data_IF_007383476811
#
_entry.id   IF_007383476811
#
_cell.length_a   1.000
_cell.length_b   1.000
_cell.length_c   1.000
_cell.angle_alpha   90.00
_cell.angle_beta   90.00
_cell.angle_gamma   90.00
#
_symmetry.space_group_name_H-M   'P 1'
#
loop_
_entity.id
_entity.type
_entity.pdbx_description
1 polymer ?
#
# COMPACT_ATOMS: atom_id res chain seq x y z
N UNK A 1 -11.79 6.33 -9.96
CA UNK A 1 -11.68 4.58 -10.21
C UNK A 1 -10.99 3.89 -10.76
N UNK A 2 -9.69 3.28 -10.60
CA UNK A 2 -8.87 2.59 -11.33
C UNK A 2 -9.98 1.14 -12.11
N UNK A 3 -9.82 1.24 -13.26
CA UNK A 3 -11.13 0.19 -14.05
C UNK A 3 -10.64 -1.18 -13.57
N UNK A 4 -11.15 -2.34 -13.95
CA UNK A 4 -10.72 -3.77 -13.12
C UNK A 4 -9.75 -4.09 -14.14
N UNK A 5 -9.99 -3.94 -15.34
CA UNK A 5 -8.45 -3.98 -16.41
C UNK A 5 -7.06 -3.63 -15.92
N UNK A 6 -7.01 -2.38 -14.78
CA UNK A 6 -6.35 -1.57 -15.07
C UNK A 6 -5.36 -1.95 -13.49
N UNK A 7 -6.24 -2.34 -12.70
CA UNK A 7 -5.97 -3.31 -11.79
C UNK A 7 -4.94 -4.67 -11.94
N UNK A 8 -5.87 -5.49 -12.79
CA UNK A 8 -5.32 -6.60 -13.01
C UNK A 8 -3.81 -6.54 -13.84
N UNK A 9 -3.45 -5.25 -14.61
CA UNK A 9 -2.21 -5.45 -15.22
C UNK A 9 -1.26 -4.93 -14.25
N UNK A 10 -1.82 -3.57 -13.30
CA UNK A 10 -0.68 -3.70 -12.30
C UNK A 10 -0.66 -4.20 -11.40
N UNK A 11 -1.36 -5.41 -10.89
CA UNK A 11 -1.04 -6.58 -10.04
C UNK A 11 -0.18 -7.51 -10.87
N UNK A 12 0.00 -7.63 -12.38
CA UNK A 12 0.64 -8.83 -13.06
C UNK A 12 1.88 -7.52 -13.09
N UNK A 13 2.62 -6.85 -13.10
CA UNK A 13 3.43 -6.07 -13.01
C UNK A 13 4.32 -6.35 -11.91
N UNK A 14 3.26 -5.62 -11.08
CA UNK A 14 3.85 -5.91 -9.15
C UNK A 14 4.46 -7.43 -9.42
N UNK A 15 3.37 -8.55 -9.91
CA UNK A 15 4.14 -10.07 -9.69
C UNK A 15 5.03 -10.33 -10.39
N UNK A 16 5.58 -9.27 -12.02
CA UNK A 16 6.60 -9.73 -12.77
C UNK A 16 8.10 -9.23 -11.98
N UNK A 17 7.66 -7.87 -11.67
CA UNK A 17 8.98 -7.59 -10.66
C UNK A 17 9.70 -8.31 -10.21
N UNK A 18 9.02 -8.61 -9.43
CA UNK A 18 9.82 -10.26 -8.36
C UNK A 18 9.81 -11.75 -9.19
N UNK A 19 9.07 -12.16 -9.78
CA UNK A 19 8.93 -12.98 -10.25
C UNK A 19 10.07 -13.32 -11.88
N UNK A 20 10.34 -12.34 -12.54
CA UNK A 20 11.07 -12.49 -13.80
C UNK A 20 12.56 -11.57 -13.44
N UNK A 21 13.49 -12.23 -14.23
CA UNK A 21 14.61 -11.58 -14.25
C UNK A 21 14.50 -10.15 -15.13
N UNK A 22 15.34 -9.48 -14.86
CA UNK A 22 15.46 -7.95 -15.42
C UNK A 22 14.93 -7.76 -16.72
N UNK A 23 15.62 -9.04 -17.52
CA UNK A 23 15.61 -8.53 -19.46
C UNK A 23 14.49 -8.95 -19.47
N UNK A 24 13.78 -10.43 -19.07
CA UNK A 24 12.72 -10.47 -19.27
C UNK A 24 11.05 -9.76 -18.54
N UNK A 25 11.43 -9.38 -17.87
CA UNK A 25 10.57 -8.09 -16.85
C UNK A 25 10.25 -6.84 -18.06
N UNK A 26 11.50 -6.29 -18.38
CA UNK A 26 11.70 -5.60 -19.71
C UNK A 26 10.86 -6.33 -20.76
N UNK A 27 10.77 -6.75 -21.65
CA UNK A 27 10.01 -7.52 -22.44
C UNK A 27 8.82 -7.63 -22.26
N UNK A 28 8.52 -8.14 -20.95
CA UNK A 28 6.80 -8.01 -20.58
C UNK A 28 6.30 -6.84 -20.83
N UNK A 29 7.60 -5.81 -20.41
CA UNK A 29 6.69 -4.35 -20.10
C UNK A 29 6.38 -3.48 -21.32
N UNK A 30 8.03 -3.79 -22.28
CA UNK A 30 7.12 -3.40 -23.97
C UNK A 30 5.83 -4.22 -24.67
N UNK A 31 5.67 -5.28 -24.02
CA UNK A 31 4.99 -5.98 -24.53
C UNK A 31 3.55 -5.59 -24.22
N UNK A 32 3.02 -5.28 -22.45
CA UNK A 32 2.05 -4.56 -22.57
C UNK A 32 2.07 -2.64 -22.61
N UNK A 33 3.04 -2.29 -23.12
CA UNK A 33 2.75 -0.93 -23.64
C UNK A 33 2.21 -1.31 -25.20
N UNK A 34 3.12 -1.57 -26.13
CA UNK A 34 2.40 -2.49 -27.20
C UNK A 34 0.78 -3.00 -27.17
N UNK A 35 -0.02 -3.51 -26.69
CA UNK A 35 -0.88 -3.66 -26.46
C UNK A 35 -1.88 -2.90 -25.85
N UNK A 36 -1.38 -1.64 -25.32
CA UNK A 36 -1.80 -0.48 -24.79
C UNK A 36 -2.15 0.12 -25.82
N UNK A 37 -0.91 0.64 -26.99
CA UNK A 37 -1.21 1.45 -28.17
C UNK A 37 -1.97 0.98 -28.72
N UNK A 38 -1.77 -0.37 -29.05
CA UNK A 38 -2.14 -1.15 -30.17
C UNK A 38 -4.25 -1.65 -29.76
N UNK A 39 -4.42 -1.12 -28.84
CA UNK A 39 -5.85 -1.42 -28.48
C UNK A 39 -6.49 -3.03 -28.23
N UNK A 40 -5.38 -3.57 -28.30
CA UNK A 40 -5.54 -5.26 -28.43
C UNK A 40 -4.49 -5.83 -27.48
N UNK A 41 -4.96 -7.54 -26.88
CA UNK A 41 -4.41 -8.26 -26.55
C UNK A 41 -3.80 -9.25 -26.69
N UNK A 42 -2.48 -9.88 -27.13
CA UNK A 42 -2.30 -10.69 -27.80
C UNK A 42 -2.66 -11.77 -26.93
N UNK A 43 -3.11 -13.39 -27.27
CA UNK A 43 -3.35 -14.53 -26.55
C UNK A 43 -1.87 -14.73 -25.84
N UNK A 44 -1.33 -14.74 -25.94
CA UNK A 44 0.57 -14.79 -25.50
C UNK A 44 0.70 -14.07 -24.50
N UNK A 45 0.17 -12.61 -24.27
CA UNK A 45 0.15 -11.70 -23.31
C UNK A 45 -0.44 -11.86 -22.05
N UNK A 46 -1.80 -12.09 -22.89
CA UNK A 46 -3.45 -12.31 -21.78
C UNK A 46 -3.06 -13.63 -20.70
N UNK A 47 -2.27 -14.90 -21.53
CA UNK A 47 -1.96 -15.86 -20.90
C UNK A 47 -1.05 -16.06 -19.74
N UNK A 48 0.31 -15.02 -19.90
CA UNK A 48 1.14 -14.43 -19.38
C UNK A 48 0.91 -13.65 -18.47
N UNK A 49 0.12 -12.65 -18.00
CA UNK A 49 -0.72 -11.87 -17.17
C UNK A 49 -1.79 -12.95 -16.41
N UNK A 50 -2.41 -13.91 -16.97
CA UNK A 50 -3.35 -14.75 -16.07
C UNK A 50 -2.81 -15.51 -15.07
N UNK A 51 -1.30 -16.03 -15.73
CA UNK A 51 -0.33 -16.64 -14.72
C UNK A 51 -0.20 -15.85 -13.77
N UNK A 52 0.15 -14.56 -13.92
CA UNK A 52 0.63 -13.69 -12.24
C UNK A 52 -0.88 -13.32 -11.70
N UNK A 53 -2.02 -12.75 -12.68
CA UNK A 53 -2.64 -13.04 -11.27
C UNK A 53 -3.40 -14.19 -10.67
N UNK A 54 -3.11 -14.99 -11.02
CA UNK A 54 -3.39 -16.44 -10.18
C UNK A 54 -2.16 -16.81 -9.32
N UNK A 55 -0.59 -15.99 -9.59
CA UNK A 55 0.13 -16.37 -8.73
C UNK A 55 -0.31 -15.45 -7.06
N UNK A 56 -0.50 -13.90 -7.85
CA UNK A 56 -1.05 -12.73 -6.77
C UNK A 56 -2.46 -13.10 -6.11
N UNK A 57 -3.17 -14.19 -6.66
CA UNK A 57 -4.19 -14.49 -6.09
C UNK A 57 -3.77 -15.26 -4.95
N UNK A 58 -3.13 -16.69 -5.00
CA UNK A 58 -2.72 -17.50 -4.51
C UNK A 58 -1.82 -17.09 -3.22
N UNK A 59 -0.86 -15.65 -3.51
CA UNK A 59 -0.40 -15.19 -2.14
C UNK A 59 -1.00 -14.72 -1.42
N UNK A 60 -1.82 -13.78 -1.99
CA UNK A 60 -2.51 -12.96 -1.46
C UNK A 60 -3.64 -13.73 -0.19
N UNK A 61 -4.15 -15.16 -0.81
CA UNK A 61 -4.90 -15.62 0.01
C UNK A 61 -4.29 -16.01 1.20
N UNK A 62 -2.89 -16.32 1.27
CA UNK A 62 -1.97 -16.38 2.25
C UNK A 62 -1.72 -15.42 2.91
N UNK A 63 -1.95 -14.12 2.35
CA UNK A 63 -1.52 -13.16 3.27
C UNK A 63 -2.74 -13.21 4.27
N UNK A 64 -3.66 -12.80 3.93
CA UNK A 64 -5.00 -12.94 4.69
C UNK A 64 -4.86 -13.21 5.70
N UNK A 65 -4.22 -14.14 6.37
CA UNK A 65 -3.65 -14.95 7.68
C UNK A 65 -3.52 -13.49 8.31
N UNK A 66 -2.39 -12.82 7.99
CA UNK A 66 -2.24 -11.48 9.23
C UNK A 66 -3.01 -10.70 9.14
N UNK A 67 -4.19 -10.47 8.87
CA UNK A 67 -5.27 -9.87 9.29
C UNK A 67 -5.77 -9.69 10.34
N UNK A 68 -6.16 -11.26 10.85
CA UNK A 68 -5.91 -11.91 11.61
C UNK A 68 -5.36 -11.17 13.10
N UNK A 69 -4.10 -11.01 12.66
CA UNK A 69 -3.44 -10.73 14.35
C UNK A 69 -3.23 -8.95 14.17
N UNK A 70 -4.33 -8.45 13.21
CA UNK A 70 -4.42 -7.15 13.72
C UNK A 70 -4.84 -6.40 14.79
N UNK A 71 -3.84 -5.39 15.67
CA UNK A 71 -4.22 -4.54 16.34
C UNK A 71 -4.70 -2.97 16.20
N UNK A 72 -5.42 -2.79 17.23
CA UNK A 72 -6.56 -1.05 16.94
C UNK A 72 -5.25 -0.54 18.29
N UNK A 73 -4.02 -0.17 18.55
CA UNK A 73 -3.78 0.86 19.21
C UNK A 73 -4.16 2.41 19.10
N UNK A 74 -4.85 2.82 18.15
CA UNK A 74 -5.58 3.99 18.30
C UNK A 74 -7.05 3.87 17.19
N UNK A 75 -7.70 4.55 17.51
CA UNK A 75 -9.47 4.01 17.02
C UNK A 75 -8.72 4.51 15.18
N UNK A 76 -8.06 5.70 14.62
CA UNK A 76 -7.66 5.36 13.27
C UNK A 76 -6.72 4.61 12.79
N UNK A 77 -6.04 4.01 14.01
CA UNK A 77 -4.51 3.37 13.04
C UNK A 77 -5.15 1.59 13.75
N UNK A 78 -4.77 0.94 12.24
CA UNK A 78 -4.53 -0.05 12.21
C UNK A 78 -3.25 -0.76 12.34
N UNK A 79 -2.86 -1.95 13.02
CA UNK A 79 -0.98 -2.26 13.58
C UNK A 79 -1.17 -3.24 12.86
N UNK A 80 -0.18 -3.77 12.19
CA UNK A 80 0.40 -5.10 12.17
C UNK A 80 1.71 -5.28 12.70
N UNK A 81 1.88 -5.63 13.89
CA UNK A 81 3.54 -6.04 14.37
C UNK A 81 4.06 -7.38 13.89
N UNK A 82 4.75 -7.46 13.00
CA UNK A 82 5.46 -8.69 12.10
C UNK A 82 7.05 -8.36 12.78
N UNK A 83 6.86 -9.86 13.12
CA UNK A 83 8.57 -10.77 13.90
C UNK A 83 9.31 -10.70 12.52
N UNK A 84 9.11 -10.47 11.63
CA UNK A 84 9.47 -11.03 9.79
C UNK A 84 9.31 -10.07 9.73
N UNK A 85 10.47 -9.95 8.26
CA UNK A 85 10.76 -8.71 7.18
C UNK A 85 9.67 -9.36 6.11
N UNK A 86 8.31 -8.59 5.81
CA UNK A 86 7.08 -8.58 4.92
C UNK A 86 8.23 -8.19 3.31
N UNK A 87 7.72 -8.67 2.34
CA UNK A 87 7.99 -8.65 0.86
C UNK A 87 7.45 -7.37 0.75
N UNK A 88 7.96 -6.26 -0.24
CA UNK A 88 7.25 -5.03 -0.82
C UNK A 88 5.98 -5.21 -1.01
N UNK A 89 5.94 -5.70 -2.13
CA UNK A 89 5.00 -6.12 -2.99
C UNK A 89 3.62 -6.80 -1.88
N UNK A 90 3.77 -7.76 -0.64
CA UNK A 90 2.78 -8.06 0.34
C UNK A 90 2.41 -7.26 0.88
N UNK A 91 3.66 -6.11 1.33
CA UNK A 91 3.10 -5.04 2.30
C UNK A 91 1.69 -4.16 1.88
N UNK A 92 2.55 -3.92 0.47
CA UNK A 92 1.05 -2.93 -0.43
C UNK A 92 -0.12 -3.60 -0.41
N UNK A 93 -0.53 -4.94 -0.67
CA UNK A 93 -0.91 -5.91 -0.68
C UNK A 93 -2.25 -5.60 1.07
N UNK A 94 -1.49 -5.98 2.08
CA UNK A 94 -1.50 -5.93 3.01
C UNK A 94 -2.18 -4.36 3.80
N UNK A 95 -1.14 -3.11 3.73
CA UNK A 95 -1.57 -2.01 3.81
C UNK A 95 -2.82 -1.52 3.01
N UNK A 96 -3.21 -2.02 2.10
CA UNK A 96 -4.90 -1.88 1.47
C UNK A 96 -5.35 -2.45 2.04
N UNK A 97 -5.51 -3.60 2.24
CA UNK A 97 -6.82 -4.36 3.55
C UNK A 97 -6.98 -3.34 4.28
N UNK A 98 -6.08 -3.13 4.99
CA UNK A 98 -6.04 -2.20 6.29
C UNK A 98 -6.65 -0.91 6.04
N UNK A 99 -6.52 -0.17 5.46
CA UNK A 99 -6.88 1.15 5.21
C UNK A 99 -7.86 1.07 4.98
N UNK A 100 -8.77 0.08 3.96
CA UNK A 100 -10.28 -0.42 3.93
C UNK A 100 -11.29 -0.22 5.88
N UNK A 101 -10.04 -0.36 6.65
CA UNK A 101 -10.85 -0.81 7.98
C UNK A 101 -10.33 0.74 8.77
N UNK A 102 -9.32 1.19 8.28
CA UNK A 102 -8.64 2.64 9.54
C UNK A 102 -8.47 3.41 8.92
N UNK A 103 -8.35 4.65 8.93
CA UNK A 103 -7.52 5.55 8.44
C UNK A 103 -6.13 5.91 7.90
N UNK A 104 -5.25 5.08 8.98
CA UNK A 104 -3.85 4.88 9.02
C UNK A 104 -3.66 3.03 8.99
N UNK A 105 -3.16 2.50 7.92
CA UNK A 105 -2.30 1.08 7.78
C UNK A 105 -1.29 1.63 8.13
N UNK A 106 -0.41 0.43 9.79
CA UNK A 106 0.91 0.29 10.21
C UNK A 106 1.25 -0.71 10.06
N UNK A 107 2.37 -1.26 9.08
CA UNK A 107 3.40 -2.42 9.74
C UNK A 107 4.38 -1.95 10.44
N UNK A 108 4.53 -2.88 11.36
CA UNK A 108 5.93 -2.89 12.05
C UNK A 108 6.56 -4.00 11.72
N UNK A 109 8.10 -3.71 11.63
CA UNK A 109 8.73 -4.91 11.12
C UNK A 109 10.22 -4.20 12.37
N UNK A 110 9.92 -5.25 13.38
CA UNK A 110 11.34 -4.77 14.82
C UNK A 110 11.63 -3.39 14.42
N UNK A 111 10.32 -2.90 14.79
CA UNK A 111 11.20 -1.58 14.83
C UNK A 111 11.23 -0.43 13.37
N UNK A 112 11.20 -1.08 12.49
CA UNK A 112 10.87 -0.28 11.14
C UNK A 112 8.92 -0.31 10.59
N UNK A 113 8.66 0.82 10.46
CA UNK A 113 7.32 1.23 10.32
C UNK A 113 7.08 1.53 8.48
N UNK A 114 6.28 0.73 8.54
CA UNK A 114 5.70 1.63 6.95
C UNK A 114 4.32 1.61 6.95
N UNK A 115 3.76 2.70 7.04
CA UNK A 115 2.42 3.43 7.26
C UNK A 115 1.98 4.02 5.93
N UNK A 116 0.62 3.66 5.69
CA UNK A 116 -0.14 4.50 4.58
C UNK A 116 -1.43 4.94 4.70
N UNK A 117 -2.16 5.62 3.84
CA UNK A 117 -3.33 6.50 3.92
C UNK A 117 -3.96 6.82 2.93
N UNK A 118 -5.12 6.55 2.76
CA UNK A 118 -6.05 6.68 0.90
C UNK A 118 -6.63 8.48 1.36
N UNK A 119 -6.71 9.17 3.00
CA UNK A 119 -7.18 10.32 2.94
C UNK A 119 -6.64 11.36 3.28
N UNK A 120 -5.32 11.44 2.43
CA UNK A 120 -4.73 12.64 2.45
C UNK A 120 -4.91 13.96 1.56
N UNK A 121 -5.86 13.86 0.95
CA UNK A 121 -6.98 14.80 0.26
C UNK A 121 -7.75 15.28 0.90
N UNK A 122 -8.53 14.43 1.68
CA UNK A 122 -9.72 14.34 2.37
C UNK A 122 -9.69 15.61 3.62
N UNK A 123 -10.81 16.67 4.21
CA UNK A 123 -10.41 17.49 5.08
C UNK A 123 -9.73 17.48 6.20
N UNK A 124 -10.15 15.59 6.71
CA UNK A 124 -9.58 14.71 7.79
C UNK A 124 -7.95 14.41 7.55
N UNK A 125 -7.56 14.04 6.20
CA UNK A 125 -6.20 13.17 5.83
C UNK A 125 -5.50 13.65 6.79
N UNK A 126 -4.27 12.59 6.83
CA UNK A 126 -3.10 12.34 7.71
C UNK A 126 -1.61 12.83 6.42
N UNK A 127 -1.00 13.92 6.64
CA UNK A 127 0.62 13.84 6.48
C UNK A 127 1.57 13.17 7.18
N UNK A 128 1.08 12.20 6.72
CA UNK A 128 2.45 11.11 7.07
C UNK A 128 3.82 11.43 7.21
N UNK A 129 4.30 12.14 6.13
CA UNK A 129 5.40 12.67 6.00
C UNK A 129 5.77 13.84 7.10
N UNK A 130 5.00 14.62 7.86
CA UNK A 130 5.13 15.31 9.20
C UNK A 130 5.68 14.46 10.49
N UNK A 131 5.51 12.81 10.42
CA UNK A 131 5.77 11.80 11.75
C UNK A 131 7.40 12.09 11.24
N UNK A 132 7.94 12.39 12.89
CA UNK A 132 9.57 12.37 13.22
C UNK A 132 10.03 11.75 12.77
N UNK A 133 10.88 10.54 12.13
CA UNK A 133 11.50 9.23 11.93
C UNK A 133 10.86 8.80 10.36
N UNK A 134 10.09 9.25 10.21
CA UNK A 134 9.51 8.36 8.84
C UNK A 134 9.94 9.27 7.88
N UNK A 135 10.31 8.71 6.88
CA UNK A 135 10.10 9.76 5.10
C UNK A 135 9.32 8.24 4.13
N UNK A 136 9.00 10.11 3.37
CA UNK A 136 7.74 9.50 2.27
C UNK A 136 7.26 9.64 1.26
N UNK A 137 6.28 9.79 0.98
CA UNK A 137 5.40 10.53 -0.34
C UNK A 137 4.28 10.48 0.34
N UNK A 138 3.46 11.68 -0.66
CA UNK A 138 1.65 11.57 0.32
C UNK A 138 1.15 10.18 0.58
N UNK A 139 0.33 9.69 1.28
CA UNK A 139 -0.41 8.74 1.14
C UNK A 139 0.78 7.59 1.78
N UNK A 140 1.92 7.41 1.97
CA UNK A 140 3.31 6.75 2.19
C UNK A 140 3.90 6.67 2.81
N UNK A 141 4.38 6.52 4.05
CA UNK A 141 5.41 6.52 4.63
C UNK A 141 6.29 5.86 5.50
N UNK A 142 7.24 5.53 5.23
CA UNK A 142 8.88 4.33 6.08
C UNK A 142 9.22 4.64 6.80
N UNK A 143 10.45 4.30 7.49
CA UNK A 143 11.29 4.71 8.39
C UNK A 143 11.51 4.39 10.01
N UNK A 144 12.01 4.72 10.60
CA UNK A 144 12.52 4.30 11.83
C UNK A 144 11.89 5.40 12.94
N UNK A 145 10.91 4.53 13.86
CA UNK A 145 9.84 5.89 14.91
C UNK A 145 9.02 4.29 15.80
N UNK A 146 9.04 4.83 17.05
CA UNK A 146 7.63 3.96 17.87
C UNK A 146 6.83 4.48 17.53
N UNK A 147 5.50 3.33 17.55
CA UNK A 147 4.24 2.86 17.20
C UNK A 147 3.56 4.59 18.11
N UNK A 148 3.42 4.35 19.42
CA UNK A 148 3.27 6.23 20.45
C UNK A 148 3.96 7.32 19.70
N UNK A 149 5.18 7.19 19.10
CA UNK A 149 5.56 8.10 18.40
C UNK A 149 4.91 8.48 16.92
N UNK A 150 4.75 8.02 16.26
CA UNK A 150 3.52 7.60 15.43
C UNK A 150 1.85 8.29 15.77
N UNK A 151 1.54 7.89 17.05
CA UNK A 151 -0.11 8.40 17.24
C UNK A 151 0.17 9.44 17.54
N UNK A 152 1.09 9.69 18.67
CA UNK A 152 1.62 11.35 19.01
C UNK A 152 1.53 12.67 17.86
N UNK A 153 2.03 11.86 16.97
CA UNK A 153 2.41 12.66 15.52
C UNK A 153 0.74 13.06 15.01
N UNK A 154 0.09 11.69 14.79
CA UNK A 154 -1.48 11.42 14.34
C UNK A 154 -2.38 12.59 14.80
N UNK A 155 -2.02 12.81 16.32
CA UNK A 155 -3.21 13.68 17.45
C UNK A 155 -2.65 14.63 17.39
N UNK A 156 -1.20 14.77 16.85
CA UNK A 156 -1.02 16.81 16.83
C UNK A 156 -1.74 17.10 15.41
N UNK A 157 -1.73 16.56 14.29
CA UNK A 157 -2.13 16.59 12.90
C UNK A 157 -3.73 16.60 13.07
N UNK A 158 -4.19 15.84 13.57
CA UNK A 158 -5.76 16.37 13.96
C UNK A 158 -6.33 17.42 14.70
N UNK A 159 -5.59 17.71 15.86
CA UNK A 159 -5.72 18.68 16.56
C UNK A 159 -5.44 20.14 16.14
N UNK A 160 -4.13 19.74 14.87
CA UNK A 160 -3.85 21.40 14.24
C UNK A 160 -5.04 21.89 13.32
N UNK A 161 -6.22 20.70 12.78
CA UNK A 161 -6.94 20.81 12.03
C UNK A 161 -8.24 21.32 12.60
N UNK A 162 -8.71 20.62 13.22
CA UNK A 162 -9.85 20.97 14.15
C UNK A 162 -9.99 22.26 14.25
N UNK A 163 -8.70 22.77 15.10
CA UNK A 163 -8.52 24.05 15.50
C UNK A 163 -8.59 25.12 14.14
N UNK A 164 -8.38 25.08 12.80
CA UNK A 164 -7.80 25.78 11.77
C UNK A 164 -9.56 25.69 11.33
N UNK A 165 -10.69 24.58 11.17
CA UNK A 165 -11.60 24.61 11.08
C UNK A 165 -13.21 25.01 11.49
N UNK A 166 -12.39 25.68 12.65
CA UNK A 166 -13.46 26.42 13.91
C UNK A 166 -12.83 27.84 13.75
N UNK A 167 -11.71 28.34 13.50
CA UNK A 167 -11.47 29.75 12.90
C UNK A 167 -12.17 30.48 11.88
N UNK A 168 -12.56 29.36 10.77
CA UNK A 168 -13.46 29.85 9.85
C UNK A 168 -14.93 29.36 9.65
N UNK A 169 -15.26 29.24 10.45
CA UNK A 169 -16.74 29.03 10.97
C UNK A 169 -17.67 30.04 11.67
#
# INVERSE_FOLDING_TARGET
MVSARGRRLALAIDEASISLKTRDYLKLLLRIVRSLLDAAEPDDLRRDLDRFDEAVAGRQLRLRKYLDELTRPHPDVLLLDADRVIERADKKFLLREMEERATVAVINERGHLTAATFHDEAPYGIDLRKVPGLRGQRGFAWGRTTIDGLIRALDADLRRRRARSADLG
#
